data_IF_311137865746
#
_entry.id   IF_311137865746
#
_cell.length_a   1.000
_cell.length_b   1.000
_cell.length_c   1.000
_cell.angle_alpha   90.00
_cell.angle_beta   90.00
_cell.angle_gamma   90.00
#
_symmetry.space_group_name_H-M   'P 1'
#
loop_
_entity.id
_entity.type
_entity.pdbx_description
1 polymer ?
#
# COMPACT_ATOMS: atom_id res chain seq x y z
N UNK A 1 -26.66 -11.74 -16.58
CA UNK A 1 -27.03 -11.51 -17.99
C UNK A 1 -28.34 -10.31 -18.02
N UNK A 2 -29.45 -10.04 -17.14
CA UNK A 2 -30.08 -9.56 -17.38
C UNK A 2 -30.23 -7.90 -16.95
N UNK A 3 -29.44 -8.10 -15.78
CA UNK A 3 -28.90 -6.59 -15.07
C UNK A 3 -28.03 -5.89 -15.91
N UNK A 4 -26.96 -6.67 -16.46
CA UNK A 4 -26.28 -6.18 -17.27
C UNK A 4 -26.81 -4.99 -18.57
N UNK A 5 -27.75 -6.02 -19.42
CA UNK A 5 -28.63 -5.61 -20.40
C UNK A 5 -29.66 -4.17 -19.65
N UNK A 6 -29.94 -4.47 -18.73
CA UNK A 6 -30.57 -3.20 -17.91
C UNK A 6 -30.17 -2.02 -17.91
N UNK A 7 -28.58 -1.87 -16.79
CA UNK A 7 -28.11 -1.26 -16.59
C UNK A 7 -27.43 -0.55 -18.14
N UNK A 8 -26.95 -1.20 -19.04
CA UNK A 8 -26.18 -0.98 -20.36
C UNK A 8 -26.88 -0.11 -21.44
N UNK A 9 -28.41 -0.51 -21.17
CA UNK A 9 -29.80 0.74 -21.97
C UNK A 9 -29.68 1.57 -20.72
N UNK A 10 -29.92 1.95 -19.68
CA UNK A 10 -29.62 2.98 -19.06
C UNK A 10 -28.69 3.60 -19.38
N UNK A 11 -27.64 3.16 -19.25
CA UNK A 11 -26.20 4.08 -19.44
C UNK A 11 -26.16 4.91 -21.03
N UNK A 12 -26.96 4.00 -21.85
CA UNK A 12 -26.81 4.58 -23.55
C UNK A 12 -27.66 5.46 -23.55
N UNK A 13 -28.87 5.10 -23.22
CA UNK A 13 -30.09 6.78 -22.57
C UNK A 13 -29.47 7.69 -22.33
N UNK A 14 -28.78 7.68 -20.94
CA UNK A 14 -28.67 9.01 -20.11
C UNK A 14 -27.21 9.52 -21.01
N UNK A 15 -26.18 8.38 -21.72
CA UNK A 15 -25.25 9.10 -22.70
C UNK A 15 -25.57 9.77 -23.81
N UNK A 16 -26.41 9.52 -24.22
CA UNK A 16 -27.45 10.22 -25.28
C UNK A 16 -27.36 11.61 -25.21
N UNK A 17 -27.79 11.33 -23.72
CA UNK A 17 -28.22 13.18 -23.07
C UNK A 17 -27.28 13.80 -22.46
N UNK A 18 -26.11 12.98 -22.00
CA UNK A 18 -25.04 13.64 -21.49
C UNK A 18 -24.41 14.29 -22.68
N UNK A 19 -24.20 13.54 -24.08
CA UNK A 19 -23.33 14.16 -25.04
C UNK A 19 -23.97 15.12 -25.74
N UNK A 20 -25.19 15.15 -25.58
CA UNK A 20 -26.26 16.00 -26.42
C UNK A 20 -26.19 17.34 -25.03
N UNK A 21 -26.09 17.46 -24.11
CA UNK A 21 -26.74 18.46 -23.36
C UNK A 21 -25.57 20.10 -23.25
N UNK A 22 -26.05 20.63 -23.16
CA UNK A 22 -25.36 22.20 -23.21
C UNK A 22 -25.18 22.49 -21.23
N UNK A 23 -25.75 22.08 -20.97
CA UNK A 23 -25.95 22.25 -19.26
C UNK A 23 -24.81 21.22 -18.59
N UNK A 24 -23.95 20.82 -18.90
CA UNK A 24 -23.17 19.87 -18.44
C UNK A 24 -23.20 19.59 -17.20
N UNK A 25 -22.76 20.81 -16.24
CA UNK A 25 -22.22 20.91 -14.70
C UNK A 25 -23.73 20.35 -14.15
N UNK A 26 -24.79 21.33 -14.71
CA UNK A 26 -26.32 20.80 -14.02
C UNK A 26 -27.15 19.54 -14.62
N UNK A 27 -26.56 18.74 -15.35
CA UNK A 27 -26.72 17.97 -15.81
C UNK A 27 -25.96 16.63 -15.04
N UNK A 28 -25.09 16.98 -14.43
CA UNK A 28 -24.15 16.00 -13.51
C UNK A 28 -24.55 16.26 -12.32
N UNK A 29 -24.76 17.46 -12.21
CA UNK A 29 -24.81 17.66 -10.75
C UNK A 29 -26.76 16.89 -10.02
N UNK A 30 -26.92 16.49 -11.42
CA UNK A 30 -29.04 16.21 -11.05
C UNK A 30 -28.92 14.78 -11.29
N UNK A 31 -27.94 14.33 -11.59
CA UNK A 31 -27.79 13.02 -11.41
C UNK A 31 -27.28 12.06 -10.34
N UNK A 32 -27.48 11.08 -9.55
CA UNK A 32 -27.21 10.59 -8.37
C UNK A 32 -25.49 10.28 -8.88
N UNK A 33 -25.12 9.64 -9.28
CA UNK A 33 -24.34 8.80 -10.64
C UNK A 33 -22.82 9.67 -10.76
N UNK A 34 -23.34 10.79 -10.52
CA UNK A 34 -22.66 12.03 -11.80
C UNK A 34 -21.90 12.32 -10.52
N UNK A 35 -20.45 13.31 -11.10
CA UNK A 35 -19.59 13.26 -10.42
C UNK A 35 -18.36 14.14 -11.33
N UNK A 36 -18.14 15.76 -10.70
CA UNK A 36 -17.53 16.70 -10.87
C UNK A 36 -16.02 16.42 -10.25
N UNK A 37 -15.08 16.27 -11.26
CA UNK A 37 -13.86 16.28 -10.58
C UNK A 37 -13.15 18.06 -9.97
N UNK A 38 -12.75 17.95 -8.85
CA UNK A 38 -12.10 19.40 -8.38
C UNK A 38 -11.04 19.66 -8.71
N UNK A 39 -10.31 18.83 -9.70
CA UNK A 39 -8.65 18.89 -9.83
C UNK A 39 -9.08 18.76 -11.50
N UNK A 40 -7.70 19.31 -11.85
CA UNK A 40 -7.22 19.17 -14.15
C UNK A 40 -6.52 17.65 -14.08
N UNK A 41 -6.73 17.54 -15.03
CA UNK A 41 -5.79 15.65 -15.44
C UNK A 41 -5.24 16.10 -16.81
N UNK A 42 -3.84 15.67 -16.75
CA UNK A 42 -3.38 16.25 -18.35
C UNK A 42 -4.08 14.24 -18.77
N UNK A 43 -3.27 14.35 -20.23
CA UNK A 43 -3.79 13.32 -20.84
C UNK A 43 -3.04 12.02 -20.31
N UNK A 44 -2.33 12.09 -20.12
CA UNK A 44 -1.18 10.94 -19.04
C UNK A 44 -1.57 10.63 -17.92
N UNK A 45 -2.43 10.64 -17.57
CA UNK A 45 -3.68 10.47 -16.34
C UNK A 45 -4.95 10.03 -16.50
N UNK A 46 -5.00 9.96 -17.79
CA UNK A 46 -6.00 9.14 -18.63
C UNK A 46 -6.25 8.09 -19.34
N UNK A 47 -6.80 6.94 -19.53
CA UNK A 47 -6.46 6.16 -20.52
C UNK A 47 -6.38 6.85 -21.90
N UNK A 48 -5.74 5.63 -22.72
CA UNK A 48 -5.71 6.52 -24.15
C UNK A 48 -7.03 6.95 -25.07
N UNK A 49 -7.95 5.70 -24.82
CA UNK A 49 -9.58 6.27 -25.35
C UNK A 49 -9.88 7.23 -25.08
N UNK A 50 -10.10 7.33 -23.33
CA UNK A 50 -10.78 8.48 -22.15
C UNK A 50 -9.85 9.98 -22.98
N UNK A 51 -8.44 9.79 -22.56
CA UNK A 51 -7.74 11.01 -23.41
C UNK A 51 -7.48 11.65 -24.94
N UNK A 52 -8.17 10.52 -25.40
CA UNK A 52 -8.25 11.05 -27.58
C UNK A 52 -9.63 11.62 -27.02
N UNK A 53 -10.60 10.97 -26.37
CA UNK A 53 -12.03 11.68 -26.42
C UNK A 53 -11.98 13.42 -25.56
N UNK A 54 -11.22 13.53 -24.44
CA UNK A 54 -11.67 14.28 -23.51
C UNK A 54 -10.93 15.59 -23.97
N UNK A 55 -9.81 14.77 -24.46
CA UNK A 55 -8.55 16.13 -24.98
C UNK A 55 -9.01 16.90 -26.36
N UNK A 56 -9.68 16.29 -27.09
CA UNK A 56 -10.56 16.49 -28.12
C UNK A 56 -11.66 17.56 -28.08
N UNK A 57 -12.50 17.45 -26.85
CA UNK A 57 -13.48 17.97 -26.14
C UNK A 57 -15.00 17.26 -26.53
N UNK A 58 -14.74 16.08 -26.80
CA UNK A 58 -15.89 14.44 -27.45
C UNK A 58 -16.42 13.93 -25.74
N UNK A 59 -17.26 13.39 -26.23
CA UNK A 59 -17.97 12.63 -24.99
C UNK A 59 -16.78 10.98 -25.24
N UNK A 60 -16.47 10.45 -24.08
CA UNK A 60 -16.16 9.13 -23.82
C UNK A 60 -16.54 8.37 -23.07
N UNK A 61 -17.19 7.23 -24.04
CA UNK A 61 -18.75 6.35 -23.34
C UNK A 61 -20.01 6.55 -23.72
N UNK A 62 -20.49 5.60 -23.14
CA UNK A 62 -20.62 5.15 -22.29
C UNK A 62 -19.84 3.67 -22.70
N UNK A 63 -18.75 3.31 -21.66
CA UNK A 63 -17.99 1.96 -21.95
C UNK A 63 -17.88 1.26 -20.52
N UNK A 64 -18.28 0.06 -20.89
CA UNK A 64 -17.80 -1.04 -20.07
C UNK A 64 -16.59 -1.20 -19.51
N UNK A 65 -16.15 -0.77 -17.98
CA UNK A 65 -14.85 -1.01 -17.45
C UNK A 65 -15.26 -1.39 -16.19
N UNK A 66 -14.78 -2.78 -15.65
CA UNK A 66 -14.60 -3.25 -14.09
C UNK A 66 -15.88 -2.96 -13.42
N UNK A 67 -16.70 -3.42 -14.30
CA UNK A 67 -18.15 -4.05 -13.91
C UNK A 67 -18.99 -2.50 -13.76
N UNK A 68 -18.40 -1.36 -14.16
CA UNK A 68 -18.86 0.02 -14.58
C UNK A 68 -19.45 0.47 -15.81
N UNK A 69 -20.49 0.70 -16.04
CA UNK A 69 -20.60 1.91 -17.32
C UNK A 69 -20.24 3.05 -17.33
N UNK A 70 -19.36 3.78 -17.61
CA UNK A 70 -18.67 5.21 -16.95
C UNK A 70 -19.19 5.72 -18.32
N UNK A 71 -19.43 7.44 -18.61
CA UNK A 71 -19.23 8.56 -19.50
C UNK A 71 -18.75 9.32 -18.77
N UNK A 72 -17.87 10.28 -19.78
CA UNK A 72 -17.26 11.21 -19.05
C UNK A 72 -16.96 12.35 -20.10
N UNK A 73 -16.91 13.97 -20.10
CA UNK A 73 -17.25 15.04 -20.76
C UNK A 73 -15.83 15.81 -19.87
N UNK A 74 -15.29 16.25 -21.06
CA UNK A 74 -14.70 17.52 -20.29
C UNK A 74 -15.38 18.95 -19.99
N UNK A 75 -15.38 19.62 -18.63
CA UNK A 75 -15.92 20.30 -18.49
C UNK A 75 -15.56 21.86 -18.07
N UNK A 76 -14.51 21.55 -18.18
CA UNK A 76 -13.44 22.69 -18.59
C UNK A 76 -11.62 22.24 -18.60
N UNK A 77 -11.08 23.40 -19.43
CA UNK A 77 -10.06 23.24 -20.28
C UNK A 77 -9.33 24.00 -19.89
N UNK A 78 -8.07 23.87 -19.61
CA UNK A 78 -7.03 24.96 -19.53
C UNK A 78 -5.44 24.42 -19.95
N UNK A 79 -4.76 24.90 -20.26
CA UNK A 79 -3.31 25.04 -20.48
C UNK A 79 -2.44 25.64 -19.15
N UNK A 80 -1.66 24.44 -18.28
CA UNK A 80 -1.21 24.45 -16.94
C UNK A 80 -0.04 24.12 -17.10
N UNK A 81 0.92 24.20 -16.42
CA UNK A 81 2.23 23.17 -16.38
C UNK A 81 1.94 21.63 -15.83
N UNK A 82 2.57 21.11 -16.59
CA UNK A 82 2.26 20.25 -16.11
C UNK A 82 2.64 19.42 -14.53
N UNK A 83 3.66 20.26 -14.11
CA UNK A 83 4.05 20.46 -12.65
C UNK A 83 4.39 21.50 -12.08
N UNK A 84 4.35 22.20 -10.57
CA UNK A 84 4.80 22.49 -10.14
C UNK A 84 5.92 22.28 -8.82
N UNK A 85 6.64 23.45 -8.73
CA UNK A 85 7.08 23.25 -7.72
C UNK A 85 6.99 24.25 -6.76
N UNK A 86 6.31 24.07 -5.27
CA UNK A 86 5.72 24.86 -4.11
C UNK A 86 6.90 24.55 -2.93
N UNK A 87 6.35 25.79 -2.26
CA UNK A 87 6.36 25.82 -0.80
C UNK A 87 5.62 27.09 -0.40
N UNK A 88 4.75 26.77 1.11
CA UNK A 88 3.93 27.23 1.82
C UNK A 88 4.02 28.18 3.15
N UNK A 89 3.42 28.90 3.47
CA UNK A 89 2.95 29.07 4.98
C UNK A 89 1.77 29.17 4.69
N UNK A 90 1.36 28.14 5.90
CA UNK A 90 0.23 27.94 6.89
C UNK A 90 -0.32 28.87 7.71
N UNK A 91 -1.49 29.28 7.98
CA UNK A 91 -1.88 29.90 8.77
C UNK A 91 -3.13 29.80 9.42
N UNK A 92 -3.35 30.20 10.48
CA UNK A 92 -5.02 30.07 11.19
C UNK A 92 -5.69 30.65 10.45
N UNK A 93 -6.75 30.58 9.68
CA UNK A 93 -8.28 31.28 9.35
C UNK A 93 -8.42 32.63 9.73
N UNK A 94 -8.22 32.68 11.22
CA UNK A 94 -8.38 34.11 11.97
C UNK A 94 -7.00 35.05 11.47
N UNK A 95 -5.96 34.34 11.11
CA UNK A 95 -4.84 35.18 11.21
C UNK A 95 -4.93 36.45 9.71
N UNK A 96 -6.30 36.49 9.02
CA UNK A 96 -6.00 37.10 7.59
C UNK A 96 -4.72 38.54 7.64
N UNK A 97 -4.82 39.09 8.99
CA UNK A 97 -4.41 40.23 8.57
C UNK A 97 -3.24 39.66 8.57
N UNK A 98 -2.51 39.04 9.65
CA UNK A 98 -0.92 38.74 9.30
C UNK A 98 -0.77 38.35 8.47
N UNK A 99 -1.43 37.00 7.13
CA UNK A 99 -1.07 36.91 6.02
C UNK A 99 -1.20 37.73 5.07
N UNK A 100 -1.72 39.06 5.23
CA UNK A 100 -1.82 39.96 3.89
C UNK A 100 -0.54 40.61 4.52
N UNK A 101 0.15 41.15 5.47
CA UNK A 101 1.20 41.36 5.98
C UNK A 101 2.40 40.59 5.68
N UNK A 102 2.34 39.41 5.80
CA UNK A 102 3.33 38.40 5.24
C UNK A 102 3.14 38.77 3.91
N UNK A 103 2.24 38.66 2.88
CA UNK A 103 1.98 38.58 1.85
C UNK A 103 3.27 39.49 0.85
N UNK A 104 2.64 40.67 1.52
CA UNK A 104 2.96 41.92 0.86
C UNK A 104 4.75 41.84 1.54
N UNK A 105 5.14 41.38 2.52
CA UNK A 105 6.30 41.54 2.85
C UNK A 105 7.62 40.86 1.72
N UNK A 106 7.05 39.53 1.56
CA UNK A 106 7.92 38.50 0.81
C UNK A 106 7.29 38.60 -1.38
N UNK A 107 6.16 39.33 -1.08
CA UNK A 107 6.35 40.15 -2.41
C UNK A 107 7.01 41.55 -2.47
N UNK A 108 7.81 41.88 -1.62
CA UNK A 108 9.01 43.06 -1.43
C UNK A 108 9.88 42.20 -0.98
N UNK A 109 10.33 40.63 -1.45
CA UNK A 109 11.42 39.85 -0.74
C UNK A 109 11.98 40.14 0.46
N UNK A 110 10.84 39.61 0.68
CA UNK A 110 11.14 38.86 2.38
C UNK A 110 11.51 37.41 2.02
N UNK A 111 12.53 36.82 3.12
CA UNK A 111 12.64 35.66 3.06
C UNK A 111 11.78 34.50 3.17
N UNK A 112 11.51 33.97 2.11
CA UNK A 112 10.31 32.96 2.53
C UNK A 112 10.42 31.79 3.49
N UNK A 113 11.56 31.34 3.56
CA UNK A 113 11.98 30.07 4.52
C UNK A 113 12.16 30.61 6.28
N UNK A 114 12.86 31.61 6.07
CA UNK A 114 12.20 32.43 7.59
C UNK A 114 11.22 32.46 7.80
N UNK A 115 10.02 32.90 6.41
CA UNK A 115 8.83 33.29 7.48
C UNK A 115 8.17 32.21 7.74
N UNK A 116 8.44 31.28 7.21
CA UNK A 116 7.85 29.50 7.07
C UNK A 116 7.87 29.28 8.06
N UNK A 117 9.86 29.26 8.63
CA UNK A 117 9.95 28.59 9.70
C UNK A 117 9.26 29.45 11.38
N UNK A 118 9.19 31.01 10.52
CA UNK A 118 8.94 31.39 11.98
C UNK A 118 7.04 31.62 12.37
N UNK A 119 6.14 31.39 11.39
CA UNK A 119 4.76 31.74 11.15
C UNK A 119 3.81 30.70 10.65
N UNK A 120 4.20 29.52 10.43
CA UNK A 120 3.66 27.99 9.59
C UNK A 120 3.38 27.56 10.52
N UNK A 121 2.07 27.25 11.11
CA UNK A 121 1.44 25.99 12.05
C UNK A 121 1.45 25.15 11.43
N UNK A 122 2.25 25.01 9.83
CA UNK A 122 2.14 22.93 9.50
C UNK A 122 3.80 22.98 10.06
N UNK A 123 3.79 22.30 10.94
CA UNK A 123 5.63 21.85 11.55
C UNK A 123 5.99 20.73 10.23
N UNK A 124 5.67 20.21 9.36
CA UNK A 124 6.16 19.45 8.61
C UNK A 124 7.22 19.97 7.53
N UNK A 125 6.18 20.73 7.24
CA UNK A 125 7.34 21.88 6.15
C UNK A 125 7.80 23.12 6.64
N UNK A 126 7.70 23.85 7.66
CA UNK A 126 7.75 24.75 8.82
C UNK A 126 9.55 25.01 9.05
N UNK A 127 9.70 23.80 9.50
CA UNK A 127 11.40 23.52 9.52
C UNK A 127 12.42 23.43 8.17
N UNK A 128 11.48 23.24 7.25
CA UNK A 128 12.23 23.37 5.88
C UNK A 128 11.82 24.02 5.19
N UNK A 129 11.72 25.44 5.61
CA UNK A 129 11.61 26.88 4.65
C UNK A 129 9.91 26.65 3.99
N UNK A 130 9.32 25.69 4.51
CA UNK A 130 7.62 25.44 3.82
C UNK A 130 7.91 24.61 2.49
N UNK A 131 9.16 24.17 2.36
CA UNK A 131 8.97 23.70 1.09
C UNK A 131 8.16 22.08 1.21
N UNK A 132 7.27 22.41 -0.26
CA UNK A 132 6.77 20.92 -0.59
C UNK A 132 6.90 20.15 -1.10
N UNK A 133 7.71 20.42 -2.29
CA UNK A 133 8.17 19.90 -3.33
C UNK A 133 7.70 20.06 -4.76
N UNK A 134 8.07 19.11 -5.56
CA UNK A 134 7.64 19.35 -6.82
C UNK A 134 5.94 18.25 -7.04
N UNK A 135 5.13 18.69 -7.77
CA UNK A 135 4.41 17.71 -7.97
C UNK A 135 3.28 18.39 -8.85
N UNK A 136 2.73 16.90 -9.78
CA UNK A 136 1.51 17.20 -10.95
C UNK A 136 1.01 18.22 -10.79
N UNK A 137 0.51 18.93 -11.26
CA UNK A 137 -0.53 20.09 -11.40
C UNK A 137 -2.09 19.46 -10.55
N UNK A 138 -2.14 18.15 -11.49
CA UNK A 138 -3.67 17.58 -11.02
C UNK A 138 -3.30 17.04 -9.18
N UNK A 139 -2.58 17.24 -9.22
CA UNK A 139 -2.44 16.91 -7.30
C UNK A 139 -3.04 18.37 -6.67
N UNK A 140 -3.54 19.51 -7.32
CA UNK A 140 -3.97 20.58 -6.55
C UNK A 140 -5.46 20.50 -7.20
N UNK A 141 -6.54 20.91 -6.53
CA UNK A 141 -8.04 20.78 -6.61
C UNK A 141 -8.62 21.75 -5.93
N UNK A 142 -9.78 22.05 -6.44
CA UNK A 142 -10.70 23.70 -6.03
C UNK A 142 -10.03 24.33 -6.50
N UNK A 143 -9.96 25.57 -5.25
CA UNK A 143 -9.59 26.87 -5.14
C UNK A 143 -7.85 27.10 -5.22
N UNK A 144 -7.27 25.93 -5.12
CA UNK A 144 -5.61 26.03 -5.17
C UNK A 144 -5.68 25.85 -6.58
N UNK A 145 -6.15 24.71 -7.02
CA UNK A 145 -6.14 24.98 -8.76
C UNK A 145 -6.24 26.00 -9.73
N UNK A 146 -7.52 26.55 -9.15
CA UNK A 146 -8.15 27.84 -9.80
C UNK A 146 -6.67 29.00 -9.32
N UNK A 147 -6.21 29.39 -8.16
CA UNK A 147 -5.47 30.04 -7.89
C UNK A 147 -4.15 29.94 -8.71
N UNK A 148 -3.47 28.50 -8.70
CA UNK A 148 -2.14 28.36 -9.32
C UNK A 148 -2.11 28.23 -10.66
N UNK A 149 -3.51 28.03 -11.49
CA UNK A 149 -3.28 27.77 -12.93
C UNK A 149 -3.08 28.70 -13.77
N UNK A 150 -2.44 30.15 -13.20
CA UNK A 150 -2.01 30.98 -13.87
C UNK A 150 -0.59 31.68 -13.18
N UNK A 151 -0.16 31.07 -12.25
CA UNK A 151 0.64 31.36 -11.66
C UNK A 151 2.01 31.03 -12.31
N UNK A 152 3.12 32.03 -12.52
CA UNK A 152 4.21 31.63 -12.70
C UNK A 152 5.40 31.76 -11.36
N UNK A 153 6.22 31.24 -12.27
CA UNK A 153 7.58 30.73 -11.24
C UNK A 153 8.01 31.91 -10.57
N UNK A 154 8.27 32.36 -9.30
CA UNK A 154 8.43 33.92 -8.41
C UNK A 154 7.32 33.91 -7.49
N UNK A 155 5.82 33.94 -8.25
CA UNK A 155 4.69 34.41 -7.70
C UNK A 155 4.29 33.51 -6.39
N UNK A 156 3.61 34.64 -5.56
CA UNK A 156 3.40 34.00 -4.35
C UNK A 156 1.58 34.63 -4.47
N UNK A 157 0.59 33.22 -3.92
CA UNK A 157 -0.30 33.40 -4.37
C UNK A 157 -1.28 32.98 -2.33
N UNK A 158 -2.43 34.22 -2.07
CA UNK A 158 -3.20 33.60 -1.29
C UNK A 158 -4.33 33.06 -1.17
N UNK A 159 -4.44 31.67 -0.47
CA UNK A 159 -5.74 30.84 -0.66
C UNK A 159 -6.13 30.87 0.86
N UNK A 160 -7.37 31.09 0.74
CA UNK A 160 -7.75 30.42 2.03
C UNK A 160 -9.08 29.33 1.81
N UNK A 161 -8.82 28.36 2.69
CA UNK A 161 -9.46 27.11 2.28
C UNK A 161 -9.99 26.35 4.03
N UNK A 162 -10.63 26.05 3.76
CA UNK A 162 -11.12 25.64 5.07
C UNK A 162 -11.11 26.45 6.31
N UNK A 163 -10.24 25.69 7.34
CA UNK A 163 -9.65 26.64 8.61
C UNK A 163 -8.50 27.13 8.23
N UNK A 164 -7.86 27.15 7.22
CA UNK A 164 -6.81 27.93 7.30
C UNK A 164 -6.51 28.71 5.80
N UNK A 165 -5.69 29.74 6.12
CA UNK A 165 -5.05 30.53 5.07
C UNK A 165 -3.20 29.96 4.55
N UNK A 166 -3.64 29.81 3.17
CA UNK A 166 -2.21 29.31 2.96
C UNK A 166 -1.55 29.91 1.99
N UNK A 167 0.01 30.72 1.91
CA UNK A 167 0.48 31.62 1.62
C UNK A 167 1.39 31.01 0.58
N UNK A 168 1.33 30.28 -0.46
CA UNK A 168 2.25 29.19 -1.67
C UNK A 168 2.76 30.40 -2.48
N UNK A 169 3.89 29.88 -2.74
CA UNK A 169 4.91 30.45 -3.78
C UNK A 169 5.50 29.33 -4.62
N UNK A 170 5.30 29.56 -5.97
CA UNK A 170 5.63 28.98 -7.04
C UNK A 170 7.16 29.16 -7.08
N UNK A 171 7.44 27.78 -7.34
CA UNK A 171 9.93 28.73 -7.22
C UNK A 171 9.89 27.78 -8.37
N UNK A 172 8.95 26.65 -9.25
CA UNK A 172 9.31 25.98 -10.19
C UNK A 172 8.34 25.60 -10.98
N UNK A 173 7.78 25.71 -12.18
CA UNK A 173 7.07 25.11 -13.17
C UNK A 173 7.71 24.46 -14.34
N UNK A 174 7.17 22.91 -14.39
CA UNK A 174 6.59 22.39 -15.80
C UNK A 174 6.49 23.05 -17.41
N UNK A 175 6.61 22.19 -17.68
CA UNK A 175 5.67 22.51 -19.17
C UNK A 175 4.54 22.70 -19.46
N UNK A 176 4.21 23.37 -19.87
CA UNK A 176 2.72 23.58 -20.23
C UNK A 176 2.14 23.01 -21.16
N UNK A 177 0.92 22.17 -20.61
CA UNK A 177 0.51 21.09 -21.01
C UNK A 177 -1.23 21.58 -21.09
N UNK A 178 -2.36 20.73 -21.86
CA UNK A 178 -3.61 20.57 -21.86
C UNK A 178 -3.98 19.65 -20.96
N UNK A 179 -4.75 20.23 -20.08
CA UNK A 179 -5.11 19.35 -18.84
C UNK A 179 -6.96 19.67 -19.30
N UNK A 180 -7.37 18.87 -18.45
CA UNK A 180 -9.05 19.19 -18.36
C UNK A 180 -9.70 18.64 -16.91
N UNK A 181 -10.84 19.19 -16.64
CA UNK A 181 -11.52 18.70 -15.64
C UNK A 181 -12.61 18.00 -16.06
N UNK A 182 -12.80 16.56 -15.38
CA UNK A 182 -13.42 15.81 -15.83
C UNK A 182 -14.99 15.43 -15.12
N UNK A 183 -16.23 15.65 -15.69
CA UNK A 183 -17.46 15.69 -15.24
C UNK A 183 -17.96 14.13 -15.83
N UNK A 184 -18.30 12.92 -14.88
CA UNK A 184 -18.69 11.54 -15.44
C UNK A 184 -19.57 11.23 -14.66
N UNK A 185 -20.00 9.85 -15.71
CA UNK A 185 -21.48 9.53 -14.47
C UNK A 185 -21.51 7.80 -14.69
N UNK A 186 -20.78 7.41 -13.38
CA UNK A 186 -20.78 5.81 -13.73
C UNK A 186 -21.89 5.01 -13.34
N UNK A 187 -22.44 3.94 -13.81
CA UNK A 187 -23.39 3.48 -12.77
C UNK A 187 -22.65 1.59 -13.11
N UNK A 188 -22.62 1.07 -11.83
CA UNK A 188 -22.40 0.30 -11.60
C UNK A 188 -23.58 -1.11 -11.65
N UNK A 189 -22.62 -1.83 -12.56
CA UNK A 189 -23.74 -3.34 -12.73
C UNK A 189 -23.68 -3.90 -11.43
N UNK A 190 -24.75 -4.03 -10.77
CA UNK A 190 -25.54 -4.44 -9.15
C UNK A 190 -26.78 -5.46 -9.77
N UNK A 191 -26.49 -6.60 -9.07
CA UNK A 191 -27.94 -7.21 -9.23
C UNK A 191 -28.65 -7.01 -8.73
N UNK A 192 -30.23 -7.19 -9.49
CA UNK A 192 -31.45 -6.44 -9.27
C UNK A 192 -31.69 -7.46 -8.02
N UNK A 193 -32.86 -7.10 -7.41
CA UNK A 193 -33.57 -7.90 -6.08
C UNK A 193 -34.13 -9.41 -6.29
N UNK A 194 -34.67 -9.28 -8.32
CA UNK A 194 -34.84 -10.56 -8.18
C UNK A 194 -33.81 -11.38 -8.70
N UNK A 195 -32.58 -10.77 -8.79
CA UNK A 195 -31.26 -12.05 -9.34
C UNK A 195 -31.11 -12.23 -7.79
N UNK A 196 -30.96 -11.53 -7.13
CA UNK A 196 -30.62 -11.56 -5.78
C UNK A 196 -31.40 -12.93 -4.45
N UNK A 197 -32.57 -12.52 -4.98
CA UNK A 197 -33.78 -13.85 -4.36
C UNK A 197 -33.47 -15.17 -5.03
N UNK A 198 -32.54 -15.58 -6.71
CA UNK A 198 -32.96 -16.38 -6.99
C UNK A 198 -31.21 -16.40 -6.87
N UNK A 199 -30.81 -16.49 -6.45
CA UNK A 199 -28.99 -16.93 -5.78
C UNK A 199 -29.37 -17.14 -4.58
N UNK A 200 -30.27 -16.23 -3.83
CA UNK A 200 -30.54 -17.03 -2.28
C UNK A 200 -31.31 -18.41 -2.49
N UNK A 201 -32.45 -18.17 -3.21
CA UNK A 201 -33.32 -19.89 -3.50
C UNK A 201 -31.95 -20.64 -4.00
N UNK A 202 -31.39 -20.47 -4.89
CA UNK A 202 -30.10 -21.43 -5.35
C UNK A 202 -29.58 -21.88 -3.76
N UNK A 203 -28.84 -20.86 -3.39
CA UNK A 203 -27.86 -20.82 -1.53
C UNK A 203 -29.33 -21.97 -0.82
N UNK A 204 -30.14 -21.77 -0.61
CA UNK A 204 -30.87 -22.45 0.36
C UNK A 204 -30.71 -24.02 -0.19
N UNK A 205 -31.45 -24.01 -1.92
CA UNK A 205 -31.26 -25.65 -2.14
C UNK A 205 -30.01 -26.03 -1.89
N UNK A 206 -28.58 -25.51 -1.94
CA UNK A 206 -27.63 -25.78 -1.77
C UNK A 206 -27.18 -26.22 -0.29
N UNK A 207 -27.91 -25.15 0.93
CA UNK A 207 -27.19 -25.71 1.86
C UNK A 207 -28.59 -26.91 2.57
N UNK A 208 -29.40 -27.02 1.86
CA UNK A 208 -30.28 -28.67 2.61
C UNK A 208 -29.53 -29.71 2.01
N UNK A 209 -28.74 -29.54 0.88
CA UNK A 209 -28.38 -30.99 -0.08
C UNK A 209 -26.87 -30.89 0.28
N UNK A 210 -26.31 -29.84 1.31
CA UNK A 210 -24.90 -29.50 1.73
C UNK A 210 -24.73 -30.36 3.25
N UNK A 211 -26.19 -30.85 3.68
CA UNK A 211 -26.16 -31.20 5.18
C UNK A 211 -25.80 -32.63 5.45
N UNK A 212 -24.86 -32.90 6.15
CA UNK A 212 -24.68 -34.63 6.97
C UNK A 212 -23.28 -35.14 6.56
N UNK A 213 -22.75 -35.19 5.87
CA UNK A 213 -21.28 -35.38 5.58
C UNK A 213 -20.33 -34.02 4.12
N UNK A 214 -19.17 -34.62 4.26
CA UNK A 214 -18.20 -33.92 3.20
C UNK A 214 -18.57 -34.23 2.13
N UNK A 215 -18.91 -35.61 2.15
CA UNK A 215 -19.35 -35.60 0.69
C UNK A 215 -20.35 -35.28 -0.46
N UNK A 216 -21.35 -34.79 0.77
CA UNK A 216 -22.98 -34.09 0.79
C UNK A 216 -22.37 -32.73 -0.23
N UNK A 217 -21.85 -32.31 0.70
CA UNK A 217 -21.25 -31.02 0.79
C UNK A 217 -20.38 -30.33 -0.61
N UNK A 218 -19.60 -31.98 -0.88
CA UNK A 218 -19.01 -31.97 -2.08
C UNK A 218 -20.08 -31.99 -3.71
N UNK A 219 -20.86 -32.66 -3.32
CA UNK A 219 -22.04 -33.37 -3.90
C UNK A 219 -22.66 -32.06 -4.55
N UNK A 220 -23.28 -31.17 -3.92
CA UNK A 220 -24.19 -30.34 -3.68
C UNK A 220 -23.34 -28.72 -4.47
N UNK A 221 -21.81 -28.40 -4.27
CA UNK A 221 -20.85 -27.89 -4.52
C UNK A 221 -20.69 -28.34 -6.41
N UNK A 222 -20.87 -29.65 -6.61
CA UNK A 222 -20.97 -29.91 -7.87
C UNK A 222 -22.55 -29.61 -8.60
N UNK A 223 -23.37 -30.23 -8.33
CA UNK A 223 -24.48 -30.12 -8.74
C UNK A 223 -24.69 -28.06 -8.72
N UNK A 224 -24.32 -27.59 -8.37
CA UNK A 224 -24.25 -25.69 -8.43
C UNK A 224 -23.20 -25.39 -8.93
N UNK A 225 -22.32 -25.96 -9.43
CA UNK A 225 -21.40 -25.53 -9.95
C UNK A 225 -20.54 -24.61 -9.57
N UNK A 226 -20.18 -24.81 -8.22
CA UNK A 226 -19.53 -24.26 -7.64
C UNK A 226 -17.87 -24.81 -6.94
N UNK A 227 -17.01 -24.15 -6.66
CA UNK A 227 -15.85 -24.53 -6.41
C UNK A 227 -15.59 -24.19 -4.91
N UNK A 228 -15.48 -25.65 -4.02
CA UNK A 228 -15.39 -24.96 -2.59
C UNK A 228 -14.12 -24.57 -2.82
N UNK A 229 -13.93 -23.40 -1.24
CA UNK A 229 -12.72 -23.13 -0.92
C UNK A 229 -12.35 -23.35 0.45
N UNK A 230 -11.20 -23.81 0.76
CA UNK A 230 -10.49 -23.71 2.17
C UNK A 230 -10.10 -22.46 2.82
N UNK A 231 -10.44 -22.34 3.72
CA UNK A 231 -10.33 -21.30 5.05
C UNK A 231 -9.77 -22.05 6.12
N UNK A 232 -8.23 -21.67 6.75
CA UNK A 232 -7.52 -22.01 7.84
C UNK A 232 -7.89 -20.35 8.63
N UNK A 233 -8.37 -20.47 10.25
CA UNK A 233 -9.03 -19.62 10.79
C UNK A 233 -8.23 -19.68 12.10
N UNK A 234 -7.26 -18.95 12.16
CA UNK A 234 -7.12 -18.79 13.60
C UNK A 234 -7.49 -18.24 14.54
N UNK A 235 -6.79 -18.41 15.85
CA UNK A 235 -7.66 -17.99 17.27
C UNK A 235 -7.44 -16.55 17.07
N UNK A 236 -8.13 -15.78 17.31
CA UNK A 236 -8.60 -14.34 17.27
C UNK A 236 -8.96 -13.50 15.81
N UNK A 237 -8.92 -14.66 14.86
CA UNK A 237 -9.70 -13.92 13.42
C UNK A 237 -10.52 -13.20 13.59
N UNK A 238 -10.90 -12.04 12.67
CA UNK A 238 -12.44 -12.34 12.74
C UNK A 238 -12.99 -11.82 11.30
N UNK A 239 -11.83 -12.22 10.16
CA UNK A 239 -12.43 -12.12 8.93
C UNK A 239 -11.48 -13.26 8.40
N UNK A 240 -12.15 -13.79 7.12
CA UNK A 240 -11.99 -14.61 6.14
C UNK A 240 -10.78 -14.00 4.77
N UNK A 241 -9.55 -14.56 4.96
CA UNK A 241 -9.41 -13.89 3.98
C UNK A 241 -9.58 -13.89 2.45
N UNK A 242 -9.49 -12.96 1.64
CA UNK A 242 -10.44 -12.81 0.18
C UNK A 242 -11.83 -13.59 0.52
N UNK A 243 -12.83 -12.95 1.70
CA UNK A 243 -13.73 -13.05 1.97
C UNK A 243 -14.26 -11.87 2.40
N UNK A 244 -15.14 -11.08 1.56
CA UNK A 244 -15.47 -9.54 2.26
C UNK A 244 -16.61 -9.57 3.53
N UNK A 245 -16.87 -8.96 4.25
CA UNK A 245 -17.69 -9.13 5.52
C UNK A 245 -18.22 -10.36 5.78
N UNK A 246 -16.72 -11.05 6.01
CA UNK A 246 -17.15 -12.71 6.80
C UNK A 246 -16.67 -12.82 7.99
N UNK A 247 -16.73 -11.78 8.92
CA UNK A 247 -16.84 -11.83 10.40
C UNK A 247 -18.37 -12.86 11.25
N UNK A 248 -19.33 -12.68 10.48
CA UNK A 248 -20.17 -13.87 10.70
C UNK A 248 -20.11 -15.35 10.69
N UNK A 249 -19.37 -15.64 9.22
CA UNK A 249 -18.77 -16.60 8.94
C UNK A 249 -18.17 -17.12 10.11
N UNK A 250 -16.70 -16.64 10.44
CA UNK A 250 -15.80 -16.63 11.12
C UNK A 250 -16.36 -17.08 13.02
N UNK A 251 -17.55 -16.25 13.43
CA UNK A 251 -18.49 -16.52 15.05
C UNK A 251 -18.96 -17.82 14.54
N UNK A 252 -19.20 -18.21 13.58
CA UNK A 252 -20.04 -19.71 13.34
C UNK A 252 -19.21 -20.33 13.48
N UNK A 253 -17.98 -20.77 12.70
CA UNK A 253 -17.12 -21.52 13.16
C UNK A 253 -16.59 -21.74 14.45
N UNK A 254 -15.75 -20.75 15.36
CA UNK A 254 -15.99 -21.27 16.49
C UNK A 254 -16.85 -21.37 17.40
N UNK A 255 -18.45 -21.38 16.92
CA UNK A 255 -19.22 -21.83 18.08
C UNK A 255 -19.73 -23.51 17.27
N UNK A 256 -19.36 -24.14 15.81
CA UNK A 256 -19.43 -25.24 15.01
C UNK A 256 -19.07 -26.47 15.89
N UNK A 257 -19.22 -27.48 15.40
CA UNK A 257 -18.85 -28.62 14.86
C UNK A 257 -18.53 -29.78 14.32
N UNK A 258 -16.95 -30.05 14.34
CA UNK A 258 -16.51 -30.85 12.86
C UNK A 258 -17.87 -31.79 12.11
N UNK A 259 -18.51 -31.58 10.91
CA UNK A 259 -19.14 -31.66 10.26
C UNK A 259 -20.37 -30.80 10.21
N UNK A 260 -20.64 -29.81 10.66
CA UNK A 260 -21.63 -28.67 10.39
C UNK A 260 -21.47 -27.92 9.44
N UNK A 261 -23.10 -27.84 8.74
CA UNK A 261 -23.16 -26.33 7.59
C UNK A 261 -23.52 -25.64 8.17
N UNK A 262 -23.69 -23.98 7.71
CA UNK A 262 -23.39 -23.31 8.66
C UNK A 262 -24.89 -22.87 7.60
N UNK A 263 -26.05 -21.15 8.37
CA UNK A 263 -26.80 -20.99 7.00
C UNK A 263 -26.30 -20.31 6.01
N UNK A 264 -26.77 -19.38 5.68
CA UNK A 264 -26.61 -18.91 4.95
C UNK A 264 -26.04 -17.20 5.12
N UNK A 265 -24.92 -16.60 4.92
CA UNK A 265 -24.44 -15.50 5.14
C UNK A 265 -24.43 -14.41 3.74
N UNK A 266 -24.71 -13.30 4.42
CA UNK A 266 -24.46 -12.27 3.45
C UNK A 266 -22.93 -11.80 3.64
N UNK A 267 -22.18 -12.01 2.43
CA UNK A 267 -20.65 -11.18 2.57
C UNK A 267 -20.60 -10.46 1.15
N UNK A 268 -20.42 -9.09 1.65
CA UNK A 268 -20.38 -8.08 0.83
C UNK A 268 -21.66 -8.27 -0.24
N UNK A 269 -20.81 -8.71 -1.44
CA UNK A 269 -22.40 -8.45 -2.67
C UNK A 269 -22.45 -10.06 -2.73
N UNK A 270 -21.74 -11.58 -2.06
CA UNK A 270 -22.10 -12.55 -2.28
C UNK A 270 -22.98 -13.20 -1.22
N UNK A 271 -23.35 -14.46 -1.44
CA UNK A 271 -23.37 -15.16 -0.37
C UNK A 271 -22.51 -16.85 -0.11
N UNK A 272 -22.52 -16.82 1.24
CA UNK A 272 -21.49 -17.99 1.98
C UNK A 272 -21.83 -19.30 2.54
N UNK A 273 -21.72 -20.27 2.60
CA UNK A 273 -21.99 -21.57 3.01
C UNK A 273 -20.82 -21.88 3.51
N UNK A 274 -20.67 -22.08 4.55
CA UNK A 274 -19.90 -23.06 5.14
C UNK A 274 -19.87 -24.17 5.68
N UNK A 275 -18.63 -25.03 5.99
CA UNK A 275 -18.59 -26.54 6.75
C UNK A 275 -17.41 -26.18 7.56
N UNK A 276 -17.30 -26.42 8.62
CA UNK A 276 -16.29 -26.84 9.27
C UNK A 276 -15.89 -28.03 9.31
N UNK A 277 -14.49 -28.20 8.42
CA UNK A 277 -13.90 -29.56 8.06
C UNK A 277 -13.16 -30.32 9.25
N UNK A 278 -12.24 -29.36 9.92
CA UNK A 278 -11.41 -29.70 11.19
C UNK A 278 -11.62 -28.81 11.86
N UNK A 279 -10.68 -29.03 13.15
CA UNK A 279 -10.24 -28.57 14.63
C UNK A 279 -8.84 -29.25 14.79
N UNK A 280 -7.91 -28.06 14.85
CA UNK A 280 -6.84 -27.69 15.17
C UNK A 280 -6.21 -27.83 16.37
N UNK A 281 -6.24 -28.75 17.23
CA UNK A 281 -5.84 -27.93 18.76
C UNK A 281 -4.34 -28.33 19.07
N UNK A 282 -3.68 -28.85 17.51
CA UNK A 282 -2.01 -29.23 18.53
C UNK A 282 -1.54 -27.83 18.59
N UNK A 283 -0.87 -27.99 19.57
CA UNK A 283 0.52 -26.97 19.69
C UNK A 283 1.25 -26.91 18.75
N UNK A 284 1.85 -27.78 17.69
CA UNK A 284 2.54 -27.76 17.20
C UNK A 284 2.24 -28.38 15.82
N UNK A 285 2.30 -27.44 14.57
CA UNK A 285 2.00 -27.36 13.14
C UNK A 285 2.61 -29.26 13.12
N UNK A 286 1.96 -30.01 12.61
CA UNK A 286 2.23 -31.29 11.90
C UNK A 286 3.49 -31.20 10.92
N UNK A 287 4.19 -32.20 10.95
CA UNK A 287 5.38 -31.80 9.66
C UNK A 287 5.00 -32.00 8.25
N UNK A 288 4.14 -32.48 7.91
CA UNK A 288 3.78 -32.04 6.71
C UNK A 288 3.33 -30.64 6.37
N UNK A 289 2.36 -30.82 7.30
CA UNK A 289 1.84 -29.19 7.02
C UNK A 289 3.27 -28.14 6.76
N UNK A 290 4.05 -28.34 7.40
CA UNK A 290 5.55 -27.23 7.07
C UNK A 290 6.50 -27.93 6.18
N UNK A 291 6.52 -29.28 5.98
CA UNK A 291 7.51 -29.57 5.33
C UNK A 291 8.02 -29.00 4.27
N UNK A 292 7.51 -28.11 3.19
CA UNK A 292 8.36 -27.10 2.60
C UNK A 292 9.03 -26.34 2.88
N UNK A 293 8.82 -25.68 4.00
CA UNK A 293 9.45 -24.89 4.73
C UNK A 293 10.73 -25.14 5.74
N UNK A 294 10.41 -26.77 6.81
CA UNK A 294 11.63 -27.51 7.48
C UNK A 294 12.40 -27.99 5.96
N UNK A 295 12.11 -28.24 5.14
CA UNK A 295 13.02 -28.79 3.82
C UNK A 295 13.74 -27.90 3.32
N UNK A 296 13.86 -26.46 3.30
CA UNK A 296 14.24 -25.38 2.46
C UNK A 296 15.34 -24.83 3.95
N UNK A 297 14.97 -25.68 5.14
CA UNK A 297 15.58 -25.15 6.16
C UNK A 297 16.95 -26.59 6.51
N UNK A 298 16.23 -27.22 6.59
CA UNK A 298 17.10 -28.48 6.82
C UNK A 298 18.23 -28.72 6.01
N UNK A 299 18.02 -28.63 4.26
CA UNK A 299 18.73 -28.38 2.80
C UNK A 299 19.57 -27.88 3.54
N UNK A 300 19.58 -26.15 3.86
CA UNK A 300 20.83 -25.28 4.24
C UNK A 300 21.66 -25.70 5.15
N UNK A 301 20.83 -25.98 6.37
CA UNK A 301 22.06 -26.48 7.48
C UNK A 301 22.77 -28.04 7.08
N UNK A 302 21.85 -29.22 6.05
CA UNK A 302 22.60 -30.10 5.85
C UNK A 302 23.99 -29.36 4.53
N UNK A 303 23.56 -28.53 3.73
CA UNK A 303 24.75 -28.06 2.76
C UNK A 303 25.95 -26.96 3.71
N UNK A 304 25.70 -26.55 4.95
CA UNK A 304 26.68 -25.96 5.84
C UNK A 304 27.21 -27.28 6.17
N UNK A 305 27.14 -28.46 6.61
CA UNK A 305 27.43 -29.82 7.01
C UNK A 305 28.74 -30.33 6.70
N UNK A 306 27.95 -30.37 5.29
CA UNK A 306 28.77 -30.53 4.05
C UNK A 306 30.13 -29.70 3.62
N UNK A 307 29.73 -28.54 3.19
CA UNK A 307 30.70 -27.80 3.24
C UNK A 307 32.17 -27.57 4.01
N UNK A 308 31.56 -27.47 5.19
CA UNK A 308 32.31 -27.37 6.32
C UNK A 308 33.02 -28.63 6.53
N UNK A 309 32.71 -29.55 6.47
CA UNK A 309 33.04 -31.27 6.54
C UNK A 309 34.45 -30.87 5.45
N UNK A 310 34.02 -30.24 4.06
CA UNK A 310 34.90 -30.56 3.19
C UNK A 310 36.23 -29.41 3.35
N UNK A 311 36.16 -28.37 3.85
CA UNK A 311 37.10 -27.65 4.12
C UNK A 311 38.46 -28.32 4.36
N UNK A 312 39.06 -27.80 3.68
CA UNK A 312 40.78 -28.37 3.93
C UNK A 312 41.65 -27.29 4.11
N UNK A 313 42.62 -27.13 4.58
CA UNK A 313 43.88 -26.01 4.71
C UNK A 313 43.75 -25.08 5.70
N UNK A 314 44.82 -24.39 5.66
CA UNK A 314 44.96 -23.97 7.07
C UNK A 314 44.82 -21.93 6.46
N UNK A 315 45.12 -21.75 5.40
CA UNK A 315 44.84 -20.20 4.69
C UNK A 315 43.66 -20.23 3.75
N UNK A 316 43.05 -19.07 3.10
CA UNK A 316 42.00 -18.82 2.91
C UNK A 316 42.40 -19.24 0.98
N UNK A 317 43.14 -19.53 0.42
CA UNK A 317 43.24 -19.87 -1.00
C UNK A 317 43.77 -21.12 -0.64
N UNK A 318 44.15 -22.28 0.14
CA UNK A 318 44.05 -23.30 0.52
C UNK A 318 42.12 -23.86 0.66
N UNK A 319 41.42 -23.53 1.48
CA UNK A 319 40.61 -23.87 1.73
C UNK A 319 39.66 -23.50 0.35
N UNK A 320 39.58 -22.26 -0.21
CA UNK A 320 38.87 -22.23 -1.51
C UNK A 320 39.27 -23.33 -1.93
N UNK A 321 40.66 -23.48 -2.90
CA UNK A 321 41.17 -24.38 -3.85
C UNK A 321 40.12 -25.75 -3.25
N UNK A 322 40.27 -26.26 -2.16
CA UNK A 322 39.55 -27.35 -1.24
C UNK A 322 38.09 -27.37 -1.96
N UNK A 323 37.51 -26.55 -2.40
CA UNK A 323 35.99 -26.69 -2.58
C UNK A 323 36.09 -25.62 -3.87
N UNK A 324 37.03 -25.63 -5.19
CA UNK A 324 36.61 -25.22 -6.17
C UNK A 324 36.51 -23.46 -6.04
N UNK A 325 36.47 -22.84 -5.17
CA UNK A 325 35.82 -21.95 -5.36
C UNK A 325 37.72 -20.63 -5.57
N UNK A 326 36.92 -19.01 -5.26
CA UNK A 326 38.19 -18.29 -5.08
C UNK A 326 37.98 -17.33 -3.80
N UNK A 327 39.29 -16.83 -3.76
CA UNK A 327 39.12 -15.85 -2.90
C UNK A 327 38.68 -14.45 -3.49
N UNK A 328 38.42 -13.77 -2.60
CA UNK A 328 37.40 -12.54 -3.37
C UNK A 328 37.29 -11.33 -2.34
N UNK A 329 37.63 -9.90 -3.14
CA UNK A 329 38.21 -9.22 -1.61
C UNK A 329 37.26 -8.10 -1.19
N UNK A 330 36.85 -7.99 -0.33
CA UNK A 330 35.32 -7.11 0.10
C UNK A 330 36.03 -5.58 0.82
N UNK A 331 35.26 -4.42 0.01
CA UNK A 331 35.69 -3.54 1.00
C UNK A 331 34.76 -2.76 1.79
N UNK A 332 34.83 -1.99 2.43
CA UNK A 332 33.34 -1.04 2.95
C UNK A 332 32.85 -1.52 4.00
N UNK A 333 32.98 -3.02 4.27
CA UNK A 333 32.11 -3.63 5.27
C UNK A 333 31.64 -2.79 6.37
N UNK A 334 30.92 -2.75 6.62
CA UNK A 334 30.38 -1.75 8.21
C UNK A 334 29.44 -2.20 8.87
N UNK A 335 29.24 -1.95 10.13
CA UNK A 335 28.20 -2.13 10.97
C UNK A 335 26.46 -1.43 10.13
N UNK A 336 26.74 -0.45 9.60
CA UNK A 336 25.89 0.05 9.32
C UNK A 336 25.11 -0.47 7.94
N UNK A 337 25.55 -1.02 7.73
CA UNK A 337 25.37 -2.21 6.46
C UNK A 337 25.36 -3.65 6.77
N UNK A 338 23.71 -4.19 6.60
CA UNK A 338 24.06 -5.97 6.47
C UNK A 338 24.46 -6.40 4.92
N UNK A 339 24.24 -5.29 4.09
CA UNK A 339 24.86 -6.03 3.24
C UNK A 339 26.19 -5.67 2.31
N UNK A 340 26.81 -6.86 1.86
CA UNK A 340 28.04 -6.40 1.79
C UNK A 340 28.51 -6.94 -0.23
N UNK A 341 28.41 -6.28 -1.23
CA UNK A 341 28.38 -6.03 -2.54
C UNK A 341 29.28 -7.27 -2.89
N UNK A 342 28.65 -7.86 -3.34
CA UNK A 342 29.27 -9.59 -4.13
C UNK A 342 28.77 -10.39 -3.22
N UNK A 343 28.43 -10.36 -1.60
CA UNK A 343 27.63 -11.61 -0.96
C UNK A 343 26.20 -11.18 -0.47
N UNK A 344 25.92 -10.06 -0.57
CA UNK A 344 24.27 -9.76 -0.28
C UNK A 344 24.02 -9.45 1.03
N UNK A 345 22.92 -9.66 1.58
CA UNK A 345 22.49 -9.36 2.93
C UNK A 345 23.21 -10.56 3.40
N UNK A 346 24.44 -10.34 4.59
CA UNK A 346 25.23 -11.17 5.20
C UNK A 346 25.04 -10.68 6.56
N UNK A 347 23.82 -10.30 7.38
CA UNK A 347 24.04 -10.06 9.02
C UNK A 347 25.24 -10.58 10.05
N UNK A 348 24.96 -11.77 10.02
CA UNK A 348 25.68 -12.97 10.49
C UNK A 348 27.49 -12.85 10.04
N UNK A 349 27.59 -12.32 9.17
CA UNK A 349 28.96 -12.14 8.76
C UNK A 349 29.64 -11.09 8.97
N UNK A 350 28.71 -10.01 9.07
CA UNK A 350 29.05 -8.42 8.94
C UNK A 350 29.71 -8.63 10.81
N UNK A 351 28.71 -9.44 11.37
CA UNK A 351 28.83 -9.66 13.24
C UNK A 351 30.31 -10.44 13.43
N UNK A 352 30.96 -11.39 12.50
CA UNK A 352 31.54 -12.11 12.91
C UNK A 352 32.93 -11.06 12.13
N UNK A 353 32.79 -10.13 11.39
CA UNK A 353 33.90 -9.67 10.95
C UNK A 353 34.22 -8.35 11.46
N UNK A 354 33.53 -7.90 12.29
CA UNK A 354 33.21 -7.13 13.08
C UNK A 354 34.06 -7.57 13.93
N UNK A 355 33.99 -8.58 15.01
CA UNK A 355 34.39 -9.28 16.34
C UNK A 355 35.72 -10.52 15.67
N UNK A 356 36.18 -10.52 14.45
CA UNK A 356 37.51 -11.47 13.82
C UNK A 356 39.24 -10.37 14.36
N UNK A 357 39.97 -10.98 14.71
CA UNK A 357 41.17 -10.83 14.67
C UNK A 357 42.01 -10.41 13.17
N UNK A 358 42.75 -8.60 12.94
CA UNK A 358 43.58 -8.51 11.58
C UNK A 358 44.48 -9.62 11.61
N UNK A 359 44.26 -10.15 10.44
CA UNK A 359 45.39 -11.06 9.92
C UNK A 359 44.76 -12.67 10.17
N UNK A 360 44.09 -12.99 10.95
CA UNK A 360 43.38 -14.12 11.50
C UNK A 360 42.43 -15.15 10.10
N UNK A 361 42.70 -16.09 10.07
CA UNK A 361 41.60 -16.70 8.90
C UNK A 361 40.88 -16.86 9.93
N UNK A 362 39.72 -16.49 9.96
CA UNK A 362 38.24 -16.87 10.46
C UNK A 362 36.75 -17.19 9.61
N UNK A 363 36.18 -18.00 10.55
CA UNK A 363 35.04 -18.95 9.75
C UNK A 363 35.61 -20.29 10.15
N UNK A 364 34.91 -20.79 9.57
CA UNK A 364 33.46 -20.90 8.36
C UNK A 364 32.05 -20.31 9.40
N UNK A 365 32.01 -19.36 8.73
CA UNK A 365 30.74 -18.36 9.56
C UNK A 365 29.51 -18.80 8.35
N UNK A 366 28.07 -19.38 9.00
CA UNK A 366 26.65 -19.65 8.27
C UNK A 366 25.95 -18.48 8.45
N UNK A 367 26.28 -18.34 6.50
CA UNK A 367 25.35 -16.91 6.19
C UNK A 367 24.27 -17.09 5.90
N UNK A 368 23.74 -16.06 5.36
CA UNK A 368 22.05 -16.12 4.19
C UNK A 368 22.09 -17.22 3.33
N UNK A 369 23.02 -16.61 2.61
CA UNK A 369 23.46 -16.90 0.97
C UNK A 369 24.42 -18.14 1.43
N UNK A 370 25.74 -17.94 1.65
CA UNK A 370 26.38 -18.91 1.67
C UNK A 370 27.45 -19.30 2.88
N UNK A 371 28.51 -20.13 2.37
CA UNK A 371 29.46 -20.52 3.76
C UNK A 371 30.87 -19.60 3.96
N UNK A 372 31.19 -18.79 4.50
CA UNK A 372 31.92 -18.08 4.68
C UNK A 372 33.31 -17.71 5.64
N UNK A 373 34.51 -18.18 4.56
CA UNK A 373 36.11 -17.78 5.72
C UNK A 373 36.37 -16.51 4.85
N UNK A 374 37.07 -15.83 6.08
CA UNK A 374 37.51 -15.04 5.78
C UNK A 374 38.51 -13.95 6.52
N UNK A 375 39.57 -13.62 5.83
CA UNK A 375 40.65 -12.50 7.07
C UNK A 375 40.01 -11.16 6.99
N UNK A 376 40.68 -10.39 8.09
CA UNK A 376 40.53 -8.53 7.77
C UNK A 376 41.72 -8.46 8.10
N UNK A 377 42.13 -8.09 6.47
CA UNK A 377 43.17 -7.28 5.95
C UNK A 377 43.46 -5.48 7.07
N UNK A 378 42.74 -5.09 6.71
CA UNK A 378 42.61 -3.56 7.49
C UNK A 378 41.03 -3.44 7.94
N UNK A 379 41.49 -2.48 9.44
CA UNK A 379 39.93 -2.07 10.09
C UNK A 379 40.67 -0.75 10.10
N UNK A 380 39.28 0.30 9.50
CA UNK A 380 39.28 1.63 9.31
C UNK A 380 38.18 2.26 10.37
N UNK A 381 39.15 3.24 11.28
CA UNK A 381 37.85 3.82 12.20
C UNK A 381 37.66 5.39 11.51
N UNK A 382 36.38 5.70 11.54
CA UNK A 382 35.48 7.03 10.96
C UNK A 382 36.30 7.71 12.03
N UNK A 383 37.11 9.18 11.56
CA UNK A 383 36.99 10.32 12.83
C UNK A 383 35.99 11.50 12.64
N UNK A 384 34.83 10.86 11.62
CA UNK A 384 33.87 11.97 11.50
C UNK A 384 32.99 11.68 12.26
N UNK A 385 32.85 10.62 13.23
CA UNK A 385 31.21 10.09 14.14
C UNK A 385 32.09 10.27 15.65
N UNK A 386 31.53 11.29 16.38
CA UNK A 386 31.47 11.20 17.44
C UNK A 386 30.91 9.89 18.47
N UNK A 387 31.91 9.25 19.61
CA UNK A 387 31.09 8.42 20.10
C UNK A 387 29.62 8.93 20.98
N UNK A 388 29.86 10.52 20.99
CA UNK A 388 28.25 11.00 21.79
C UNK A 388 27.56 10.55 20.51
N UNK A 389 27.32 11.20 19.72
CA UNK A 389 26.57 10.95 18.41
C UNK A 389 26.23 9.84 17.82
N UNK A 390 27.23 8.64 18.04
CA UNK A 390 26.56 7.15 17.34
C UNK A 390 26.08 7.16 18.82
N UNK A 391 25.97 7.22 20.32
CA UNK A 391 24.98 7.14 21.97
C UNK A 391 23.56 7.59 22.10
N UNK A 392 23.90 9.05 20.91
CA UNK A 392 21.72 9.40 20.81
C UNK A 392 21.66 8.56 19.73
N UNK A 393 22.25 8.55 19.16
CA UNK A 393 21.11 7.74 17.24
C UNK A 393 20.95 6.00 18.25
N UNK A 394 22.04 5.68 18.46
CA UNK A 394 21.57 3.75 19.30
C UNK A 394 20.39 4.32 20.38
N UNK A 395 20.61 5.22 21.12
CA UNK A 395 19.27 5.34 21.87
C UNK A 395 18.25 5.61 21.53
N UNK A 396 18.02 6.52 20.47
CA UNK A 396 16.92 6.95 19.54
C UNK A 396 16.60 5.33 18.65
N UNK A 397 17.60 5.09 18.40
CA UNK A 397 16.56 3.25 17.92
C UNK A 397 16.86 2.58 18.81
N UNK A 398 16.89 2.69 19.96
CA UNK A 398 16.10 1.29 21.14
C UNK A 398 15.34 2.08 21.83
N UNK A 399 15.07 3.19 21.95
CA UNK A 399 13.70 3.76 22.17
C UNK A 399 12.36 3.75 21.18
N UNK A 400 12.79 3.80 19.84
CA UNK A 400 12.18 3.67 18.43
C UNK A 400 11.44 2.15 19.00
N UNK A 401 12.38 1.16 18.68
CA UNK A 401 12.16 -0.39 18.94
C UNK A 401 11.14 -0.87 20.00
N UNK A 402 11.77 0.17 21.60
CA UNK A 402 10.79 -0.49 22.76
C UNK A 402 9.47 0.25 22.61
N UNK A 403 9.11 1.25 21.82
CA UNK A 403 7.81 1.59 21.64
C UNK A 403 7.13 0.73 20.92
N UNK A 404 7.43 -0.05 19.62
CA UNK A 404 7.14 -0.92 18.64
C UNK A 404 6.50 -2.16 19.40
N UNK A 405 7.73 -2.33 20.03
CA UNK A 405 7.80 -4.22 20.70
C UNK A 405 7.35 -4.31 22.46
N UNK A 406 6.96 -3.08 22.72
CA UNK A 406 6.75 -3.17 24.11
C UNK A 406 5.69 -3.64 24.59
N UNK A 407 4.90 -3.26 23.60
CA UNK A 407 3.12 -3.71 23.89
C UNK A 407 2.76 -5.34 23.39
N UNK A 408 3.62 -5.41 22.24
CA UNK A 408 3.42 -6.64 21.68
C UNK A 408 4.32 -7.74 22.70
N UNK A 409 5.41 -7.12 23.38
CA UNK A 409 6.08 -8.42 24.70
C UNK A 409 5.24 -8.32 25.80
N UNK A 410 4.70 -7.49 26.22
CA UNK A 410 3.56 -7.07 26.90
C UNK A 410 2.61 -8.55 26.76
N UNK A 411 1.40 -8.50 26.11
CA UNK A 411 0.68 -9.21 24.96
C UNK A 411 1.06 -10.67 25.07
N UNK A 412 2.47 -10.95 24.66
CA UNK A 412 2.86 -12.44 24.72
C UNK A 412 2.88 -13.00 26.16
N UNK A 413 3.64 -12.18 26.73
CA UNK A 413 4.28 -12.54 27.98
C UNK A 413 2.96 -13.26 29.11
N UNK A 414 1.97 -12.11 28.54
CA UNK A 414 0.68 -12.26 30.10
C UNK A 414 -0.60 -13.75 29.13
N UNK A 415 -0.04 -13.97 28.51
CA UNK A 415 -1.12 -15.31 28.14
C UNK A 415 -2.37 -14.90 28.18
N UNK A 416 -3.17 -13.72 26.96
CA UNK A 416 -3.90 -13.11 26.69
C UNK A 416 -4.68 -14.10 25.74
N UNK A 417 -5.77 -14.59 26.56
CA UNK A 417 -6.55 -15.15 25.67
C UNK A 417 -7.67 -14.48 24.97
N UNK A 418 -8.20 -13.91 23.53
CA UNK A 418 -8.75 -13.09 22.77
C UNK A 418 -10.06 -13.96 22.81
N UNK A 419 -11.46 -13.69 23.86
CA UNK A 419 -12.25 -13.91 23.49
C UNK A 419 -13.36 -13.49 22.61
N UNK A 420 -12.87 -12.48 22.06
CA UNK A 420 -13.57 -11.05 21.89
C UNK A 420 -14.23 -11.66 20.43
N UNK A 421 -13.58 -12.51 19.80
CA UNK A 421 -14.13 -13.49 18.31
C UNK A 421 -15.29 -13.88 18.19
N UNK A 422 -15.32 -14.87 19.80
CA UNK A 422 -16.73 -15.74 19.96
C UNK A 422 -18.34 -14.50 20.10
N UNK A 423 -17.51 -13.30 20.77
CA UNK A 423 -19.29 -12.18 21.40
C UNK A 423 -18.95 -10.86 20.36
N UNK A 424 -18.34 -10.55 19.75
CA UNK A 424 -17.89 -9.36 19.08
C UNK A 424 -17.57 -9.59 17.71
#
# INVERSE_FOLDING_TARGET
DDDLLAIEKTATEVGKEFAATDELKSFVRANRNGKIADNYVSAAQLSEEEAAALMAGETYGPVLKNNEWTMARALDTKMVPDSMGIRHIVLPYTEDTLADSLLTALRGGADFAQAASQYSVYDMTAANGGEVGVMPFSAFSGEFAEALAGAKEGDIVKIASGDAIQLMQVYRTGKPTKHVQVASITYPVEASAETRRNVHNQAGSFMVNAKGSAEAFAGAASDASVTPRVAVIAQGDRTIRGLEDSRDVTRWAYGAKVGDVSEIFSVGKDYAIAMLTAIDNDEYASPEKVAAQLRAQVLRDKKYDYIVSSLAGTTLEEQASSLGSEVADFKDVNYASFYIDGAGFEPRLVGAIASAQKGAVTGPVKGMSGVYVFVVDDVQTSEKQTSEAEKVRAQAMAESMAQQFAIPAVQQMAEIEDLRGQYF
#
